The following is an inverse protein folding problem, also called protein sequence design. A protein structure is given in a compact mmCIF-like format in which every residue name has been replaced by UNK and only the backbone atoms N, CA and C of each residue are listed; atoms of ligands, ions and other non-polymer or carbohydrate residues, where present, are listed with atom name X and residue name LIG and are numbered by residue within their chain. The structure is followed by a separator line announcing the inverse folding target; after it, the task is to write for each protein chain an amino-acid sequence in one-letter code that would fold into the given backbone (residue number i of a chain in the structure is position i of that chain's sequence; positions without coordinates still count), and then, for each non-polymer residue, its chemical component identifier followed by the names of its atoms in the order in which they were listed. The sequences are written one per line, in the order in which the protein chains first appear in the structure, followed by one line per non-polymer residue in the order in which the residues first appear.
data_IF_676151498785
#
_entry.id   IF_676151498785
#
_cell.length_a   1.000
_cell.length_b   1.000
_cell.length_c   1.000
_cell.angle_alpha   90.00
_cell.angle_beta   90.00
_cell.angle_gamma   90.00
#
_symmetry.space_group_name_H-M   'P 1'
#
loop_
_entity.id
_entity.type
_entity.pdbx_description
1 polymer ?
#
# COMPACT_ATOMS: atom_id res chain seq x y z
N UNK A 1 1.77 -8.59 -20.55
CA UNK A 1 1.62 -6.98 -19.54
C UNK A 1 2.72 -6.81 -18.50
N UNK A 2 2.44 -7.82 -17.54
CA UNK A 2 3.53 -7.89 -16.28
C UNK A 2 4.43 -7.37 -16.86
N UNK A 3 5.44 -7.79 -17.68
CA UNK A 3 6.67 -7.91 -18.00
C UNK A 3 6.95 -5.86 -18.70
N UNK A 4 6.06 -5.88 -19.49
CA UNK A 4 5.88 -4.37 -20.05
C UNK A 4 5.85 -3.49 -18.53
N UNK A 5 4.83 -3.53 -17.89
CA UNK A 5 4.94 -2.73 -16.75
C UNK A 5 5.92 -2.79 -16.05
N UNK A 6 6.73 -3.95 -15.73
CA UNK A 6 8.14 -3.98 -15.10
C UNK A 6 9.19 -3.18 -15.62
N UNK A 7 9.24 -2.55 -17.64
CA UNK A 7 10.33 -2.32 -17.87
C UNK A 7 10.09 -0.48 -17.46
N UNK A 8 8.67 -0.13 -17.86
CA UNK A 8 8.23 0.67 -17.53
C UNK A 8 8.54 1.29 -16.19
N UNK A 9 7.77 0.59 -15.08
CA UNK A 9 8.84 0.90 -13.66
C UNK A 9 10.20 1.00 -13.33
N UNK A 10 11.34 0.13 -14.58
CA UNK A 10 12.42 0.96 -14.36
C UNK A 10 12.47 1.80 -15.22
N UNK A 11 12.01 2.29 -16.04
CA UNK A 11 12.37 3.44 -17.03
C UNK A 11 11.79 4.56 -15.71
N UNK A 12 10.67 5.09 -15.28
CA UNK A 12 10.35 5.49 -13.97
C UNK A 12 11.43 5.59 -12.92
N UNK A 13 12.22 4.75 -12.38
CA UNK A 13 13.15 4.77 -11.66
C UNK A 13 14.13 5.43 -12.14
N UNK A 14 14.97 5.54 -13.46
CA UNK A 14 15.99 5.89 -14.61
C UNK A 14 15.26 7.52 -14.32
N UNK A 15 14.19 7.60 -14.84
CA UNK A 15 13.77 9.16 -14.96
C UNK A 15 14.10 9.65 -13.77
N UNK A 16 13.21 9.63 -12.28
CA UNK A 16 13.41 9.89 -11.56
C UNK A 16 14.90 9.86 -10.34
N UNK A 17 15.66 9.26 -10.88
CA UNK A 17 17.06 9.17 -10.73
C UNK A 17 17.40 9.97 -11.28
N UNK A 18 17.69 10.69 -12.65
CA UNK A 18 18.22 11.52 -13.48
C UNK A 18 17.51 13.11 -13.35
N UNK A 19 16.12 13.04 -12.58
CA UNK A 19 15.80 14.21 -12.10
C UNK A 19 16.15 14.87 -11.35
N UNK A 20 15.12 16.00 -11.04
CA UNK A 20 15.61 17.14 -10.06
C UNK A 20 15.05 16.40 -8.87
N UNK A 21 14.19 17.45 -8.33
CA UNK A 21 13.71 17.31 -6.75
C UNK A 21 12.09 15.68 -7.27
N UNK A 22 11.91 15.36 -6.16
CA UNK A 22 10.92 14.27 -6.25
C UNK A 22 9.36 15.16 -6.61
N UNK A 23 9.63 16.20 -6.08
CA UNK A 23 8.32 17.22 -6.67
C UNK A 23 8.47 17.30 -8.00
N UNK A 24 8.99 17.84 -8.78
CA UNK A 24 9.46 18.18 -10.32
C UNK A 24 9.11 16.98 -10.78
N UNK A 25 9.82 15.80 -11.03
CA UNK A 25 10.04 14.18 -11.14
C UNK A 25 8.47 14.04 -11.15
N UNK A 26 7.77 14.33 -9.64
CA UNK A 26 6.16 13.73 -9.71
C UNK A 26 5.44 14.36 -10.60
N UNK A 27 5.66 15.99 -11.01
CA UNK A 27 4.74 16.84 -11.44
C UNK A 27 5.24 16.54 -13.45
N UNK A 28 6.51 16.24 -13.85
CA UNK A 28 6.69 15.81 -15.20
C UNK A 28 6.16 14.58 -15.43
N UNK A 29 6.16 13.54 -14.38
CA UNK A 29 5.49 12.17 -14.75
C UNK A 29 4.09 12.26 -15.20
N UNK A 30 3.33 13.30 -14.19
CA UNK A 30 2.03 13.33 -14.30
C UNK A 30 1.78 13.73 -15.82
N UNK A 31 2.03 14.73 -16.05
CA UNK A 31 2.23 15.76 -17.32
C UNK A 31 2.16 14.69 -18.42
N UNK A 32 3.39 13.92 -18.54
CA UNK A 32 3.79 12.85 -19.77
C UNK A 32 2.62 11.95 -19.51
N UNK A 33 2.33 11.18 -18.48
CA UNK A 33 1.50 10.24 -18.35
C UNK A 33 0.03 10.57 -18.69
N UNK A 34 -0.33 12.00 -18.37
CA UNK A 34 -1.77 12.87 -18.22
C UNK A 34 -2.46 11.53 -17.09
N UNK A 35 -1.78 12.00 -15.98
CA UNK A 35 -2.37 10.93 -14.47
C UNK A 35 -2.08 12.16 -13.38
N UNK A 36 -3.18 12.09 -12.18
CA UNK A 36 -2.78 12.62 -11.10
C UNK A 36 -1.42 12.73 -10.74
N UNK A 37 -0.75 14.09 -9.77
CA UNK A 37 0.51 13.98 -9.54
C UNK A 37 0.37 13.07 -8.01
N UNK A 38 -0.63 12.89 -7.61
CA UNK A 38 -0.20 11.38 -6.44
C UNK A 38 -0.91 10.55 -7.36
N UNK A 39 -1.32 9.73 -8.26
CA UNK A 39 -0.42 8.65 -9.10
C UNK A 39 0.64 8.92 -9.41
N UNK A 40 1.27 9.86 -9.86
CA UNK A 40 2.47 9.86 -10.37
C UNK A 40 3.67 9.65 -9.19
N UNK A 41 2.88 9.91 -8.09
CA UNK A 41 4.24 10.12 -7.22
C UNK A 41 3.88 8.91 -6.79
N UNK A 42 3.44 8.02 -6.56
CA UNK A 42 2.81 6.58 -5.99
C UNK A 42 3.68 5.44 -7.03
N UNK A 43 4.07 5.71 -8.51
CA UNK A 43 4.78 5.15 -8.89
C UNK A 43 5.86 5.41 -9.29
N UNK A 44 6.75 6.78 -8.93
CA UNK A 44 7.60 6.93 -8.82
C UNK A 44 8.61 6.24 -7.36
N UNK A 45 7.43 6.15 -6.18
CA UNK A 45 7.88 5.48 -5.20
C UNK A 45 7.93 4.11 -5.18
N UNK A 46 7.18 3.63 -5.43
CA UNK A 46 7.02 2.46 -6.33
C UNK A 46 8.38 1.69 -7.02
N UNK A 47 8.53 2.55 -8.11
CA UNK A 47 9.27 2.17 -9.34
C UNK A 47 11.09 2.66 -8.65
N UNK A 48 11.31 3.12 -7.30
CA UNK A 48 12.65 3.58 -6.51
C UNK A 48 12.66 2.25 -5.92
N UNK A 49 11.45 2.04 -5.06
CA UNK A 49 11.23 1.16 -4.27
C UNK A 49 11.69 -0.60 -4.57
N UNK A 50 11.26 -0.48 -5.79
CA UNK A 50 11.54 -2.09 -6.78
C UNK A 50 13.02 -2.16 -6.77
N UNK A 51 13.61 -0.88 -7.80
CA UNK A 51 15.13 -1.02 -7.98
C UNK A 51 15.97 -0.97 -6.93
N UNK A 52 16.08 -0.64 -5.63
CA UNK A 52 16.66 -0.56 -4.67
C UNK A 52 16.26 -1.31 -3.32
N UNK A 53 15.58 -1.12 -2.64
CA UNK A 53 15.33 -2.08 -1.25
C UNK A 53 14.39 -3.38 -1.54
N UNK A 54 13.47 -3.55 -2.54
CA UNK A 54 12.90 -4.34 -2.61
C UNK A 54 13.47 -5.06 -4.61
N UNK A 55 14.75 -5.68 -3.88
CA UNK A 55 15.29 -6.16 -5.77
C UNK A 55 14.62 -7.47 -5.98
N UNK A 56 14.16 -8.37 -5.19
CA UNK A 56 13.56 -9.87 -5.42
C UNK A 56 12.20 -9.99 -6.06
N UNK A 57 11.80 -8.53 -5.41
CA UNK A 57 10.14 -8.58 -5.78
C UNK A 57 10.68 -8.30 -7.30
N UNK A 58 11.09 -6.60 -7.15
CA UNK A 58 11.52 -6.27 -9.01
C UNK A 58 11.46 -7.85 -9.89
N UNK A 59 12.60 -8.53 -9.46
CA UNK A 59 12.90 -9.72 -10.15
C UNK A 59 12.18 -10.43 -10.72
N UNK A 60 10.95 -10.99 -9.67
CA UNK A 60 10.00 -11.64 -10.06
C UNK A 60 8.67 -10.95 -10.67
N UNK A 61 8.81 -9.39 -10.58
CA UNK A 61 7.73 -8.75 -11.71
C UNK A 61 8.38 -8.99 -13.12
N UNK A 62 9.49 -8.85 -12.80
CA UNK A 62 10.10 -8.65 -14.31
C UNK A 62 10.39 -10.10 -15.39
N UNK A 63 10.44 -11.26 -14.28
CA UNK A 63 9.72 -12.70 -14.94
C UNK A 63 8.39 -12.68 -15.33
N UNK A 64 7.52 -11.85 -14.96
CA UNK A 64 6.27 -11.77 -14.71
C UNK A 64 5.51 -12.82 -13.98
N UNK A 65 6.12 -13.34 -12.62
CA UNK A 65 5.39 -14.15 -11.40
C UNK A 65 4.39 -13.69 -11.10
N UNK A 66 4.61 -12.09 -10.64
CA UNK A 66 3.94 -11.30 -10.31
C UNK A 66 3.43 -9.99 -10.90
N UNK A 67 2.09 -9.54 -10.84
CA UNK A 67 1.67 -8.34 -11.47
C UNK A 67 1.89 -6.62 -10.46
N UNK A 68 1.92 -5.98 -11.65
CA UNK A 68 2.02 -4.64 -10.56
C UNK A 68 1.18 -4.40 -9.47
N UNK A 69 -0.21 -5.20 -9.24
CA UNK A 69 -0.86 -5.03 -8.04
C UNK A 69 -0.36 -5.57 -6.89
N UNK A 70 0.22 -6.87 -7.16
CA UNK A 70 1.12 -7.93 -6.16
C UNK A 70 2.16 -7.15 -5.76
N UNK A 71 2.99 -6.30 -7.23
CA UNK A 71 4.60 -5.58 -6.22
C UNK A 71 3.95 -4.45 -5.55
N UNK A 72 2.99 -3.86 -6.00
CA UNK A 72 2.43 -2.62 -4.65
C UNK A 72 2.13 -3.50 -3.12
N UNK A 73 1.35 -4.36 -3.35
CA UNK A 73 0.69 -4.81 -2.01
C UNK A 73 2.11 -5.38 -1.16
N UNK A 74 3.33 -5.76 -1.52
CA UNK A 74 4.56 -5.70 -1.07
C UNK A 74 5.31 -4.54 -0.66
N UNK A 75 5.11 -3.76 -2.16
CA UNK A 75 5.67 -1.85 -1.17
C UNK A 75 5.14 -1.15 -0.01
N UNK A 76 3.67 -1.19 -0.30
CA UNK A 76 2.50 -0.25 0.63
C UNK A 76 3.26 -0.46 1.99
N UNK A 77 3.36 -2.01 2.48
CA UNK A 77 3.60 -2.09 4.25
C UNK A 77 5.31 -1.95 4.22
N UNK A 78 5.96 -1.90 3.35
CA UNK A 78 7.49 -1.36 3.46
C UNK A 78 8.23 -0.11 3.37
N UNK A 79 6.85 0.94 2.85
CA UNK A 79 7.04 2.47 3.10
C UNK A 79 7.33 3.23 4.20
N UNK A 80 6.90 2.33 5.46
CA UNK A 80 7.74 2.85 6.96
C UNK A 80 9.08 2.59 7.29
N UNK A 81 9.69 1.28 6.71
CA UNK A 81 10.42 0.52 7.10
C UNK A 81 12.04 0.96 6.83
N UNK A 82 12.84 0.94 6.96
CA UNK A 82 14.30 1.67 6.98
C UNK A 82 14.81 0.67 5.21
N UNK A 83 15.67 0.73 4.52
CA UNK A 83 16.18 0.16 3.66
C UNK A 83 16.79 -1.35 3.97
N UNK A 84 17.02 -1.45 4.96
CA UNK A 84 17.82 -2.64 5.33
C UNK A 84 16.23 -3.32 6.06
N UNK A 85 15.37 -2.99 6.55
CA UNK A 85 14.27 -3.61 7.27
C UNK A 85 13.06 -4.33 5.84
N UNK A 86 13.31 -3.14 4.75
CA UNK A 86 12.60 -3.66 3.36
C UNK A 86 13.22 -4.77 2.82
N UNK A 87 14.92 -4.62 2.49
CA UNK A 87 15.31 -5.62 1.77
C UNK A 87 15.31 -7.12 2.85
N UNK A 88 15.47 -7.15 3.87
CA UNK A 88 14.41 -8.36 4.75
C UNK A 88 13.68 -8.79 4.53
N UNK A 89 12.45 -7.81 4.49
CA UNK A 89 11.40 -8.66 4.59
C UNK A 89 10.90 -8.61 2.58
N UNK A 90 11.65 -8.13 1.66
CA UNK A 90 11.76 -8.29 0.31
C UNK A 90 12.44 -10.00 -0.03
N UNK A 91 13.54 -10.06 0.89
CA UNK A 91 14.13 -11.99 0.54
C UNK A 91 13.50 -12.48 1.22
N UNK A 92 12.24 -11.85 2.23
CA UNK A 92 11.06 -13.61 2.73
C UNK A 92 10.01 -13.37 1.74
N UNK A 93 9.96 -12.65 1.22
CA UNK A 93 8.16 -12.18 0.87
C UNK A 93 9.04 -12.97 -0.93
N UNK A 94 9.30 -12.83 -1.04
CA UNK A 94 10.04 -13.09 -2.52
C UNK A 94 9.81 -14.41 -2.69
N UNK A 95 9.93 -15.40 -1.78
CA UNK A 95 9.84 -16.70 -1.45
C UNK A 95 8.63 -17.47 -1.45
N UNK A 96 7.92 -16.61 -1.43
CA UNK A 96 6.54 -16.96 -0.69
C UNK A 96 5.60 -15.98 -1.88
N UNK A 97 5.80 -15.50 -3.20
CA UNK A 97 4.81 -14.90 -3.97
C UNK A 97 4.56 -15.18 -4.68
N UNK A 98 4.98 -16.71 -5.47
CA UNK A 98 4.09 -17.65 -6.60
C UNK A 98 3.10 -18.15 -6.01
N UNK A 99 1.96 -18.35 -6.60
CA UNK A 99 0.82 -18.98 -6.52
C UNK A 99 0.10 -18.69 -5.20
N UNK A 100 0.28 -17.25 -4.49
CA UNK A 100 -0.79 -16.89 -3.59
C UNK A 100 -1.62 -15.92 -4.32
N UNK A 101 -2.92 -15.74 -3.85
CA UNK A 101 -3.99 -14.93 -4.23
C UNK A 101 -3.99 -13.57 -3.34
N UNK A 102 -4.32 -12.66 -3.90
CA UNK A 102 -4.39 -11.19 -3.32
C UNK A 102 -4.25 -10.38 -1.71
N UNK A 103 -4.92 -11.57 -1.60
CA UNK A 103 -5.67 -11.46 0.49
C UNK A 103 -4.44 -12.48 1.58
N UNK A 104 -4.28 -13.79 0.41
CA UNK A 104 -3.25 -14.48 1.51
C UNK A 104 -1.62 -14.14 1.20
N UNK A 105 -1.75 -13.22 -0.20
CA UNK A 105 -0.52 -12.28 -0.39
C UNK A 105 0.24 -11.19 1.22
N UNK A 106 -1.16 -10.16 1.12
CA UNK A 106 -0.85 -9.33 1.71
C UNK A 106 -0.92 -9.25 3.72
N UNK A 107 -1.43 -10.51 3.71
CA UNK A 107 -1.78 -11.30 5.10
C UNK A 107 0.15 -11.58 5.30
N UNK A 108 0.42 -12.46 4.40
CA UNK A 108 2.20 -12.84 4.77
C UNK A 108 2.61 -11.99 5.10
N UNK A 109 2.94 -10.99 3.50
CA UNK A 109 3.57 -9.67 3.97
C UNK A 109 4.04 -9.03 4.98
N UNK A 110 2.12 -8.43 5.82
CA UNK A 110 2.07 -8.07 7.07
C UNK A 110 2.75 -8.85 7.96
N UNK A 111 2.71 -9.79 8.40
CA UNK A 111 2.90 -10.83 9.43
C UNK A 111 4.87 -10.88 9.50
N UNK A 112 5.27 -10.58 7.91
CA UNK A 112 6.86 -10.57 7.91
C UNK A 112 6.93 -9.63 8.02
N UNK A 113 6.55 -8.11 7.66
CA UNK A 113 7.07 -7.04 8.49
C UNK A 113 6.80 -6.95 9.99
N UNK A 114 5.84 -7.12 10.47
CA UNK A 114 5.55 -7.14 11.60
C UNK A 114 6.57 -8.16 12.68
N UNK A 115 7.12 -8.91 12.17
CA UNK A 115 8.08 -9.94 12.77
C UNK A 115 9.54 -9.34 12.21
N UNK A 116 10.08 -8.69 11.32
CA UNK A 116 10.86 -7.82 10.81
C UNK A 116 11.12 -6.61 11.70
N UNK A 117 10.00 -5.26 11.97
CA UNK A 117 10.11 -4.39 12.51
C UNK A 117 8.84 -4.44 13.60
N UNK A 118 8.92 -4.71 14.79
CA UNK A 118 7.64 -5.70 15.94
C UNK A 118 7.66 -3.94 16.35
N UNK A 119 8.83 -3.53 16.88
CA UNK A 119 8.75 -2.06 17.70
C UNK A 119 8.40 -0.82 17.11
N UNK A 120 8.86 -0.75 15.68
CA UNK A 120 7.79 0.27 14.65
C UNK A 120 6.49 0.05 14.50
N UNK A 121 6.16 -1.20 13.98
CA UNK A 121 5.09 -1.91 14.20
C UNK A 121 4.14 -1.64 15.53
N UNK A 122 4.67 -1.84 16.65
CA UNK A 122 3.63 -1.54 17.49
C UNK A 122 3.73 0.56 17.91
N UNK A 123 4.92 0.78 17.68
CA UNK A 123 4.86 2.24 17.30
C UNK A 123 3.63 2.90 16.69
N UNK A 124 3.77 2.56 15.24
CA UNK A 124 2.68 3.05 15.17
C UNK A 124 1.44 2.65 14.88
N UNK A 125 1.53 1.26 15.68
CA UNK A 125 0.08 0.37 15.97
C UNK A 125 -0.30 1.62 17.19
N UNK A 126 0.18 1.92 17.89
CA UNK A 126 0.06 2.76 19.59
C UNK A 126 -0.24 4.42 18.63
N UNK A 127 0.20 4.67 17.88
CA UNK A 127 0.02 6.16 17.24
C UNK A 127 -1.22 6.03 16.31
N UNK A 128 -1.74 5.11 15.93
CA UNK A 128 -3.07 5.11 15.57
C UNK A 128 -3.97 4.49 16.14
N UNK A 129 -3.81 4.16 17.34
CA UNK A 129 -4.66 4.22 18.70
C UNK A 129 -4.94 4.95 19.21
N UNK A 130 -3.85 6.23 19.06
CA UNK A 130 -3.95 7.10 20.23
C UNK A 130 -5.08 8.08 19.25
N UNK A 131 -4.59 7.94 17.60
CA UNK A 131 -5.44 8.70 16.39
C UNK A 131 -6.78 8.15 16.16
N UNK A 132 -7.27 7.51 17.09
CA UNK A 132 -8.89 6.93 17.47
C UNK A 132 -9.57 7.55 17.19
N UNK A 133 -9.66 7.58 15.68
CA UNK A 133 -10.70 8.79 14.93
C UNK A 133 -12.33 8.18 14.79
N UNK A 134 -13.38 8.54 14.97
CA UNK A 134 -14.85 8.68 14.57
C UNK A 134 -14.99 9.68 13.81
N UNK A 135 -14.98 9.34 12.87
CA UNK A 135 -15.70 10.40 11.57
C UNK A 135 -17.35 10.07 11.12
N UNK A 136 -18.23 11.01 11.16
CA UNK A 136 -19.77 10.83 11.27
C UNK A 136 -19.41 12.06 9.63
N UNK A 137 -20.02 11.34 8.86
CA UNK A 137 -20.49 11.79 7.65
C UNK A 137 -21.68 11.92 7.51
N UNK A 138 -22.60 13.35 7.36
CA UNK A 138 -24.16 13.30 7.17
C UNK A 138 -23.98 12.99 5.93
N UNK A 139 -25.12 11.97 5.29
CA UNK A 139 -25.54 12.12 3.84
C UNK A 139 -26.86 12.86 3.48
N UNK A 140 -27.60 13.12 2.38
CA UNK A 140 -28.98 13.09 2.25
C UNK A 140 -29.47 12.18 2.67
N UNK A 141 -30.86 13.18 3.06
CA UNK A 141 -32.41 12.05 3.41
C UNK A 141 -32.22 11.34 4.78
N UNK A 142 -31.35 12.12 5.73
CA UNK A 142 -31.50 11.72 6.84
C UNK A 142 -30.53 10.38 7.45
N UNK A 143 -29.69 10.31 6.37
CA UNK A 143 -28.54 9.05 6.87
C UNK A 143 -27.06 9.39 6.85
N UNK A 144 -26.53 9.08 7.81
CA UNK A 144 -24.72 9.30 8.51
C UNK A 144 -23.97 7.88 8.15
N UNK A 145 -22.75 8.45 7.83
CA UNK A 145 -22.07 7.09 7.88
C UNK A 145 -21.54 7.61 8.60
N UNK A 146 -20.89 6.53 9.99
CA UNK A 146 -19.86 6.56 10.80
C UNK A 146 -18.47 5.70 10.28
N UNK A 147 -17.76 6.25 10.40
CA UNK A 147 -16.17 5.45 10.13
C UNK A 147 -15.44 6.06 11.16
N UNK A 148 -14.96 4.71 11.43
CA UNK A 148 -14.36 4.22 12.89
C UNK A 148 -12.95 3.50 12.63
N UNK A 149 -11.68 4.35 12.94
CA UNK A 149 -10.31 3.93 13.01
C UNK A 149 -10.61 3.18 14.00
N UNK A 150 -10.44 2.02 14.64
CA UNK A 150 -10.12 1.46 15.54
C UNK A 150 -8.76 0.04 16.04
N UNK A 151 -8.32 -0.27 16.99
CA UNK A 151 -7.46 -1.78 16.83
C UNK A 151 -8.15 -2.64 16.52
N UNK A 152 -7.76 -3.59 15.45
CA UNK A 152 -8.79 -4.52 14.96
C UNK A 152 -9.80 -5.89 16.16
N UNK A 153 -9.46 -5.41 17.60
CA UNK A 153 -9.77 -6.31 18.49
C UNK A 153 -10.92 -6.04 18.75
N UNK A 154 -11.20 -4.54 18.10
CA UNK A 154 -12.11 -3.55 18.43
C UNK A 154 -12.91 -3.48 17.19
N UNK A 155 -12.96 -3.33 16.48
CA UNK A 155 -13.78 -3.82 14.85
C UNK A 155 -14.89 -5.15 15.31
N UNK A 156 -14.05 -6.28 15.27
CA UNK A 156 -14.92 -7.38 15.85
C UNK A 156 -16.32 -7.26 16.68
N UNK A 157 -16.04 -6.06 17.72
CA UNK A 157 -16.94 -5.76 18.84
C UNK A 157 -17.92 -4.57 18.50
N UNK A 158 -17.61 -3.70 17.72
CA UNK A 158 -18.11 -2.55 17.30
C UNK A 158 -19.42 -3.52 15.60
N UNK A 159 -18.55 -4.12 15.41
CA UNK A 159 -19.63 -4.94 13.97
C UNK A 159 -21.07 -6.13 14.77
N UNK A 160 -20.46 -6.29 15.99
CA UNK A 160 -21.49 -6.68 17.13
C UNK A 160 -22.76 -5.99 17.35
N UNK A 161 -22.39 -4.54 17.49
CA UNK A 161 -22.90 -3.70 18.12
C UNK A 161 -23.81 -3.10 17.11
N UNK A 162 -23.78 -3.26 15.95
CA UNK A 162 -24.06 -2.45 15.13
C UNK A 162 -25.24 -3.57 14.16
N UNK A 163 -26.93 -2.51 14.62
CA UNK A 163 -28.11 -3.21 14.20
C UNK A 163 -27.83 -3.60 12.86
N UNK A 164 -28.28 -4.86 12.36
CA UNK A 164 -28.32 -5.87 11.43
C UNK A 164 -29.12 -4.88 10.72
N UNK A 165 -28.69 -4.16 9.75
CA UNK A 165 -28.82 -3.59 8.88
C UNK A 165 -28.95 -4.16 7.50
N UNK A 166 -29.74 -4.37 6.57
CA UNK A 166 -29.93 -5.00 5.20
C UNK A 166 -28.38 -5.23 4.32
N UNK A 167 -28.67 -6.38 3.37
CA UNK A 167 -26.97 -6.62 2.60
C UNK A 167 -26.59 -5.73 2.37
N UNK A 168 -25.28 -4.76 2.80
CA UNK A 168 -24.48 -4.19 2.10
C UNK A 168 -23.42 -3.39 2.61
N UNK A 169 -22.20 -4.21 3.39
CA UNK A 169 -20.75 -3.58 3.46
C UNK A 169 -20.61 -3.18 2.27
N UNK A 170 -20.88 -1.83 2.19
CA UNK A 170 -20.23 -1.01 0.94
C UNK A 170 -18.78 -0.33 1.44
N UNK A 171 -17.80 -0.37 0.97
CA UNK A 171 -16.52 0.32 1.22
C UNK A 171 -16.37 1.65 1.14
N UNK A 172 -16.41 2.36 2.19
CA UNK A 172 -16.49 3.71 2.15
C UNK A 172 -15.42 4.49 1.06
N UNK A 173 -16.22 5.51 0.33
CA UNK A 173 -15.58 6.45 -0.06
C UNK A 173 -14.39 7.03 0.26
N UNK A 174 -13.14 7.30 -0.63
CA UNK A 174 -12.04 7.56 0.06
C UNK A 174 -11.95 9.24 0.56
N UNK A 175 -11.70 9.57 1.84
CA UNK A 175 -11.39 11.01 1.97
C UNK A 175 -10.66 11.60 0.95
N UNK A 176 -11.46 12.14 0.24
CA UNK A 176 -10.62 12.95 -1.04
C UNK A 176 -11.64 13.38 -2.00
N UNK A 177 -12.80 13.00 -2.11
CA UNK A 177 -13.53 13.71 -3.13
C UNK A 177 -14.34 14.66 -2.62
#
# INVERSE_FOLDING_TARGET
MARLEAEQAADVALFAAAGGSVRSVTAELALELSVTERRAGADVALAQALTTRLPKTFAAFRRGEIDAFKARMVFEPTIALSDEMAGQVDAIVASRLVGKNPSSLRAAVNRVVQKVDAEGYERRSRARRRDRSVCLVHQDETMSTLLCDLPHHHCTKAESKTPQAGPGMRQPPDPGA
#
